data_IF_560267021135
#
_entry.id   IF_560267021135
#
_cell.length_a   1.000
_cell.length_b   1.000
_cell.length_c   1.000
_cell.angle_alpha   90.00
_cell.angle_beta   90.00
_cell.angle_gamma   90.00
#
_symmetry.space_group_name_H-M   'P 1'
#
loop_
_entity.id
_entity.type
_entity.pdbx_description
1 polymer ?
#
# COMPACT_ATOMS: atom_id res chain seq x y z
N UNK A 1 10.67 -42.89 42.08
CA UNK A 1 9.79 -42.43 40.93
C UNK A 1 10.20 -41.07 40.52
N UNK A 2 11.15 -41.18 39.61
CA UNK A 2 11.96 -39.49 39.19
C UNK A 2 10.45 -38.67 38.21
N UNK A 3 10.40 -37.55 38.62
CA UNK A 3 9.50 -36.74 37.98
C UNK A 3 10.60 -36.29 36.45
N UNK A 4 10.33 -36.65 35.63
CA UNK A 4 11.16 -35.66 34.29
C UNK A 4 10.36 -34.14 33.85
N UNK A 5 10.98 -32.94 34.86
CA UNK A 5 10.77 -32.13 34.58
C UNK A 5 10.87 -31.90 32.59
N UNK A 6 9.58 -31.65 32.18
CA UNK A 6 9.64 -31.16 30.72
C UNK A 6 10.08 -29.29 30.82
N UNK A 7 10.94 -29.46 30.74
CA UNK A 7 11.66 -28.05 29.98
C UNK A 7 10.95 -27.91 28.78
N UNK A 8 9.95 -26.77 28.97
CA UNK A 8 8.95 -25.87 28.27
C UNK A 8 10.47 -25.43 27.34
N UNK A 9 10.07 -25.62 26.05
CA UNK A 9 11.28 -25.00 25.27
C UNK A 9 10.21 -23.60 24.70
N UNK A 10 10.77 -22.64 25.12
CA UNK A 10 10.57 -21.21 24.16
C UNK A 10 11.11 -21.47 22.90
N UNK A 11 10.36 -21.86 21.84
CA UNK A 11 10.37 -21.63 20.70
C UNK A 11 10.73 -20.19 20.50
N UNK A 12 12.03 -19.74 20.09
CA UNK A 12 12.42 -18.41 19.58
C UNK A 12 11.76 -17.42 19.01
N UNK A 13 11.53 -15.86 19.90
CA UNK A 13 10.38 -15.22 18.81
C UNK A 13 11.60 -14.85 17.79
N UNK A 14 10.80 -15.15 16.78
CA UNK A 14 11.05 -14.92 15.21
C UNK A 14 11.42 -13.57 15.37
N UNK A 15 11.94 -12.42 14.51
CA UNK A 15 12.18 -11.34 14.17
C UNK A 15 10.48 -10.94 14.32
N UNK A 16 10.08 -9.52 15.54
CA UNK A 16 8.95 -9.43 15.01
C UNK A 16 8.54 -8.60 13.62
N UNK A 17 7.39 -8.67 13.33
CA UNK A 17 6.25 -8.34 12.14
C UNK A 17 6.85 -6.74 12.15
N UNK A 18 7.96 -6.51 10.94
CA UNK A 18 7.94 -5.03 10.63
C UNK A 18 6.34 -4.51 10.13
N UNK A 19 6.00 -3.41 10.69
CA UNK A 19 5.01 -2.46 10.21
C UNK A 19 5.70 -1.48 9.49
N UNK A 20 5.29 -1.90 7.86
CA UNK A 20 5.36 -0.23 6.70
C UNK A 20 4.09 0.02 6.76
N UNK A 21 4.44 1.76 6.43
CA UNK A 21 3.35 2.51 5.95
C UNK A 21 4.04 2.83 4.40
N UNK A 22 2.48 2.26 3.95
CA UNK A 22 2.27 2.74 2.62
C UNK A 22 1.44 3.32 1.68
N UNK A 23 2.44 4.02 0.58
CA UNK A 23 1.44 5.25 0.20
C UNK A 23 0.64 4.47 -1.10
N UNK A 24 -0.28 4.87 -1.37
CA UNK A 24 -1.29 4.38 -2.48
C UNK A 24 -1.13 5.31 -3.52
N UNK A 25 -0.72 4.83 -5.07
CA UNK A 25 -0.61 6.21 -5.90
C UNK A 25 -1.90 5.71 -6.63
N UNK A 26 -2.58 6.78 -7.46
CA UNK A 26 -3.47 5.91 -8.51
C UNK A 26 -3.82 7.30 -9.04
N UNK A 27 -2.89 6.85 -10.83
CA UNK A 27 -3.36 7.81 -11.88
C UNK A 27 -4.11 7.40 -12.90
N UNK A 28 -5.10 8.41 -13.35
CA UNK A 28 -6.04 8.14 -14.47
C UNK A 28 -5.44 9.33 -15.83
N UNK A 29 -5.22 8.09 -16.82
CA UNK A 29 -4.64 9.76 -18.23
C UNK A 29 -5.72 9.68 -18.74
N UNK A 30 -5.72 11.12 -19.48
CA UNK A 30 -6.56 12.20 -19.81
C UNK A 30 -7.41 11.39 -20.80
N UNK A 31 -6.80 10.22 -21.57
CA UNK A 31 -8.08 9.59 -22.53
C UNK A 31 -8.85 8.61 -21.31
N UNK A 32 -8.43 7.89 -20.32
CA UNK A 32 -9.45 7.32 -19.73
C UNK A 32 -10.44 7.98 -18.83
N UNK A 33 -9.97 9.39 -18.83
CA UNK A 33 -11.31 9.82 -17.95
C UNK A 33 -12.30 10.86 -19.00
N UNK A 34 -12.70 10.57 -20.13
CA UNK A 34 -13.53 10.76 -21.21
C UNK A 34 -14.64 9.78 -21.17
N UNK A 35 -14.50 8.40 -21.37
CA UNK A 35 -15.50 7.36 -20.95
C UNK A 35 -17.07 7.48 -20.04
N UNK A 36 -16.64 8.20 -18.87
CA UNK A 36 -17.59 8.19 -17.89
C UNK A 36 -17.92 7.33 -16.90
N UNK A 37 -16.46 6.52 -16.82
CA UNK A 37 -16.13 5.34 -15.90
C UNK A 37 -14.74 5.73 -14.76
N UNK A 38 -15.00 7.02 -14.49
CA UNK A 38 -13.66 7.52 -13.86
C UNK A 38 -13.44 7.06 -12.19
N UNK A 39 -14.93 6.92 -11.80
CA UNK A 39 -15.09 6.17 -10.01
C UNK A 39 -14.87 4.94 -10.36
N UNK A 40 -15.08 3.97 -11.11
CA UNK A 40 -14.78 2.29 -11.35
C UNK A 40 -13.45 2.31 -11.76
N UNK A 41 -12.83 2.96 -12.58
CA UNK A 41 -11.01 2.27 -12.87
C UNK A 41 -10.59 2.70 -11.60
N UNK A 42 -10.68 3.70 -10.51
CA UNK A 42 -9.75 4.17 -9.22
C UNK A 42 -10.55 3.54 -8.47
N UNK A 43 -11.46 3.22 -8.32
CA UNK A 43 -11.79 2.03 -7.22
C UNK A 43 -11.32 0.37 -7.75
N UNK A 44 -11.71 0.25 -9.01
CA UNK A 44 -10.90 -1.16 -9.17
C UNK A 44 -9.20 -0.75 -9.05
N UNK A 45 -8.41 -0.07 -9.42
CA UNK A 45 -6.82 -0.08 -9.05
C UNK A 45 -7.19 -0.03 -7.68
N UNK A 46 -7.58 0.83 -7.40
CA UNK A 46 -7.25 0.60 -5.13
C UNK A 46 -7.36 -0.90 -4.66
N UNK A 47 -8.58 -1.52 -5.09
CA UNK A 47 -8.96 -2.90 -4.83
C UNK A 47 -7.76 -3.99 -5.00
N UNK A 48 -7.39 -3.37 -6.38
CA UNK A 48 -6.31 -4.43 -6.93
C UNK A 48 -4.91 -3.92 -6.00
N UNK A 49 -4.37 -2.95 -5.50
CA UNK A 49 -3.12 -2.33 -5.10
C UNK A 49 -3.67 -2.87 -3.24
N UNK A 50 -4.67 -2.58 -2.58
CA UNK A 50 -5.11 -3.59 -1.65
C UNK A 50 -5.42 -4.66 -1.26
N UNK A 51 -5.44 -5.44 -2.46
CA UNK A 51 -5.45 -6.89 -2.62
C UNK A 51 -4.00 -7.02 -2.21
N UNK A 52 -3.19 -6.76 -3.28
CA UNK A 52 -1.80 -7.37 -3.41
C UNK A 52 -0.90 -7.07 -2.11
N UNK A 53 -1.73 -5.62 -1.41
CA UNK A 53 -0.99 -5.83 -0.20
C UNK A 53 -1.52 -6.45 1.17
N UNK A 54 -2.50 -7.11 1.24
CA UNK A 54 -3.09 -7.84 2.02
C UNK A 54 -2.46 -9.48 1.46
N UNK A 55 -2.16 -9.88 0.02
CA UNK A 55 -1.34 -10.98 -0.02
C UNK A 55 0.21 -11.11 0.27
N UNK A 56 0.85 -10.50 0.51
CA UNK A 56 2.13 -10.12 1.26
C UNK A 56 2.08 -11.42 2.65
N UNK A 57 2.90 -11.82 2.66
CA UNK A 57 3.05 -13.02 3.26
C UNK A 57 4.58 -12.92 3.46
N UNK A 58 5.53 -12.14 3.58
CA UNK A 58 6.59 -11.86 4.00
C UNK A 58 7.16 -12.03 5.17
N UNK A 59 5.98 -11.99 6.19
CA UNK A 59 6.10 -11.92 7.93
C UNK A 59 5.97 -10.56 8.57
N UNK A 60 5.91 -9.20 7.38
CA UNK A 60 5.57 -8.02 8.00
C UNK A 60 4.38 -7.59 7.73
N UNK A 61 3.83 -6.94 8.67
CA UNK A 61 2.64 -5.44 8.58
C UNK A 61 2.54 -4.83 7.37
N UNK A 62 1.51 -4.50 6.55
CA UNK A 62 1.41 -3.05 6.02
C UNK A 62 0.16 -2.23 5.98
N UNK A 63 0.25 -0.89 6.56
CA UNK A 63 -0.58 0.04 6.70
C UNK A 63 -0.67 1.11 5.59
N UNK A 64 -1.58 1.25 5.00
CA UNK A 64 -2.20 2.16 3.67
C UNK A 64 -2.17 3.43 4.64
N UNK A 65 -0.73 4.28 4.61
CA UNK A 65 -0.63 5.85 5.33
C UNK A 65 -1.33 6.57 4.70
N UNK A 66 -1.73 6.39 3.31
CA UNK A 66 -2.15 7.47 2.22
C UNK A 66 -2.87 6.84 0.71
N UNK A 67 -3.53 7.79 0.45
CA UNK A 67 -3.94 8.04 -0.99
C UNK A 67 -3.57 8.99 -1.61
N UNK A 68 -3.28 8.81 -2.94
CA UNK A 68 -2.97 10.17 -3.64
C UNK A 68 -3.49 9.78 -5.41
N UNK A 69 -4.71 10.31 -5.71
CA UNK A 69 -5.22 10.03 -6.98
C UNK A 69 -4.71 11.58 -7.82
N UNK A 70 -4.41 11.06 -8.91
CA UNK A 70 -4.03 12.36 -10.47
C UNK A 70 -5.10 11.95 -11.19
N UNK A 71 -6.07 12.66 -11.37
CA UNK A 71 -7.21 12.54 -12.70
C UNK A 71 -7.11 13.40 -13.57
N UNK A 72 -7.16 12.81 -14.64
CA UNK A 72 -6.70 13.27 -16.34
C UNK A 72 -5.75 14.25 -16.38
N UNK A 73 -4.42 13.70 -15.91
CA UNK A 73 -3.46 14.31 -15.61
C UNK A 73 -2.22 13.91 -16.67
N UNK A 74 -1.72 14.30 -18.00
CA UNK A 74 -0.61 14.26 -18.55
C UNK A 74 0.63 13.44 -17.75
N UNK A 75 0.85 12.53 -18.37
CA UNK A 75 1.98 11.88 -18.00
C UNK A 75 3.19 12.60 -18.47
N UNK A 76 2.87 13.42 -19.45
CA UNK A 76 4.05 14.53 -19.90
C UNK A 76 5.03 15.29 -19.09
N UNK A 77 4.30 16.11 -18.54
CA UNK A 77 3.96 17.41 -17.35
C UNK A 77 4.00 16.96 -15.86
N UNK A 78 4.72 17.71 -14.72
CA UNK A 78 4.08 17.30 -13.79
C UNK A 78 3.22 18.56 -13.38
N UNK A 79 3.10 19.67 -14.51
CA UNK A 79 1.63 20.57 -13.93
C UNK A 79 0.45 19.63 -14.12
N UNK A 80 0.18 19.36 -13.10
CA UNK A 80 -1.41 18.85 -12.56
C UNK A 80 -1.27 17.23 -11.50
N UNK A 81 -0.21 17.54 -11.52
CA UNK A 81 -0.03 16.39 -10.35
C UNK A 81 -0.19 16.93 -8.99
N UNK A 82 -1.42 17.25 -8.18
CA UNK A 82 -1.40 17.28 -6.77
C UNK A 82 -1.45 16.02 -5.78
N UNK A 83 -1.58 14.77 -7.14
CA UNK A 83 -1.65 13.70 -5.96
C UNK A 83 -0.18 13.21 -5.62
N UNK A 84 0.74 13.26 -6.25
CA UNK A 84 2.03 13.09 -6.38
C UNK A 84 3.07 13.79 -5.72
N UNK A 85 2.70 15.04 -5.80
CA UNK A 85 3.33 15.65 -4.36
C UNK A 85 2.89 15.89 -3.33
N UNK A 86 1.90 15.42 -3.23
CA UNK A 86 1.52 16.05 -1.46
C UNK A 86 1.98 14.01 -1.64
N UNK A 87 2.19 12.91 -2.22
CA UNK A 87 2.92 12.04 -2.31
C UNK A 87 4.17 12.25 -1.08
N UNK A 88 5.03 13.46 -2.23
CA UNK A 88 6.37 13.41 -1.89
C UNK A 88 6.02 14.23 -1.22
N UNK A 89 5.88 14.96 -0.28
CA UNK A 89 5.38 15.71 0.51
C UNK A 89 5.48 14.45 2.01
N UNK A 90 4.96 14.14 1.74
CA UNK A 90 4.39 12.62 3.18
C UNK A 90 5.47 11.77 3.41
N UNK A 91 6.63 11.44 2.18
CA UNK A 91 7.40 10.82 2.03
C UNK A 91 8.69 11.37 2.41
N UNK A 92 8.94 12.99 2.45
CA UNK A 92 9.95 13.71 3.00
C UNK A 92 9.89 14.19 4.13
N UNK A 93 8.73 13.86 5.68
CA UNK A 93 8.65 14.12 6.41
C UNK A 93 9.38 12.77 7.40
#
# INVERSE_FOLDING_TARGET
MGRKRRVQNSAGAGPLPRTWRVGLYIRLSREDAHSGGESESVANQRAILLEHIANLKDGDAYIAAGEYVDDGVSGATDDGREGFLALLEDIRR
#
